data_IF_233472945505
#
_entry.id   IF_233472945505
#
_cell.length_a   1.000
_cell.length_b   1.000
_cell.length_c   1.000
_cell.angle_alpha   90.00
_cell.angle_beta   90.00
_cell.angle_gamma   90.00
#
_symmetry.space_group_name_H-M   'P 1'
#
loop_
_entity.id
_entity.type
_entity.pdbx_description
1 polymer ?
#
# COMPACT_ATOMS: atom_id res chain seq x y z
N UNK A 1 34.44 -31.82 -22.70
CA UNK A 1 33.55 -30.26 -22.42
C UNK A 1 32.27 -30.61 -22.16
N UNK A 2 31.63 -30.39 -20.84
CA UNK A 2 30.72 -30.94 -20.03
C UNK A 2 30.31 -29.49 -19.81
N UNK A 3 28.74 -29.12 -20.10
CA UNK A 3 28.23 -28.08 -19.86
C UNK A 3 27.72 -28.31 -18.68
N UNK A 4 27.90 -27.26 -17.33
CA UNK A 4 27.53 -27.18 -16.53
C UNK A 4 26.17 -26.66 -15.95
N UNK A 5 25.30 -27.65 -15.87
CA UNK A 5 23.48 -27.65 -15.51
C UNK A 5 23.86 -26.84 -14.33
N UNK A 6 23.48 -25.25 -14.05
CA UNK A 6 23.17 -24.77 -13.08
C UNK A 6 22.15 -25.35 -12.54
N UNK A 7 22.35 -25.70 -10.90
CA UNK A 7 20.89 -26.25 -10.17
C UNK A 7 19.22 -25.10 -10.26
N UNK A 8 18.47 -25.29 -10.82
CA UNK A 8 17.28 -24.75 -11.13
C UNK A 8 17.27 -24.74 -9.10
N UNK A 9 17.03 -23.45 -8.77
CA UNK A 9 16.95 -23.38 -7.32
C UNK A 9 15.38 -23.86 -6.88
N UNK A 10 14.52 -25.16 -6.56
CA UNK A 10 13.75 -25.31 -6.03
C UNK A 10 13.23 -23.99 -5.21
N UNK A 11 11.74 -23.66 -4.83
CA UNK A 11 11.24 -22.95 -4.24
C UNK A 11 11.24 -23.74 -2.82
N UNK A 12 12.32 -23.07 -1.73
CA UNK A 12 11.98 -23.67 -0.28
C UNK A 12 10.62 -23.42 0.13
N UNK A 13 10.31 -24.84 0.75
CA UNK A 13 8.86 -24.24 1.46
C UNK A 13 9.06 -24.00 3.08
N UNK A 14 8.69 -23.08 3.32
CA UNK A 14 9.10 -22.57 4.74
C UNK A 14 7.53 -23.48 5.87
N UNK A 15 7.88 -24.24 6.46
CA UNK A 15 7.07 -24.70 7.09
C UNK A 15 6.53 -23.67 8.44
N UNK A 16 5.43 -24.00 9.44
CA UNK A 16 5.31 -23.16 10.56
C UNK A 16 6.33 -22.98 11.69
N UNK A 17 6.86 -24.26 11.40
CA UNK A 17 7.88 -24.30 12.91
C UNK A 17 9.54 -23.67 12.08
N UNK A 18 9.71 -23.23 11.09
CA UNK A 18 10.81 -22.61 10.77
C UNK A 18 10.52 -20.98 10.80
N UNK A 19 9.02 -20.61 10.57
CA UNK A 19 8.76 -19.08 10.98
C UNK A 19 8.44 -19.06 12.51
N UNK A 20 8.56 -19.83 13.57
CA UNK A 20 8.48 -19.48 14.58
C UNK A 20 9.96 -19.22 15.11
N UNK A 21 10.84 -20.29 14.44
CA UNK A 21 12.29 -19.98 15.16
C UNK A 21 12.97 -18.93 13.89
N UNK A 22 12.25 -18.39 13.26
CA UNK A 22 13.07 -17.06 12.46
C UNK A 22 12.58 -16.21 13.26
N UNK A 23 10.85 -15.60 14.21
CA UNK A 23 10.98 -14.79 14.53
C UNK A 23 11.83 -14.72 15.71
N UNK A 24 12.10 -15.96 16.43
CA UNK A 24 12.98 -15.96 17.47
C UNK A 24 14.23 -15.57 17.75
N UNK A 25 14.89 -15.86 16.39
CA UNK A 25 16.24 -15.42 15.77
C UNK A 25 16.29 -13.85 15.94
N UNK A 26 14.68 -13.29 15.26
CA UNK A 26 14.94 -11.88 15.33
C UNK A 26 14.34 -11.03 16.16
N UNK A 27 13.81 -11.51 17.57
CA UNK A 27 14.15 -11.12 18.38
C UNK A 27 14.97 -11.31 19.66
N UNK A 28 15.87 -11.99 19.53
CA UNK A 28 17.14 -11.91 19.78
C UNK A 28 18.43 -11.06 19.58
N UNK A 29 18.39 -11.25 17.90
CA UNK A 29 19.21 -10.51 17.45
C UNK A 29 18.57 -8.55 17.77
N UNK A 30 17.95 -8.30 17.91
CA UNK A 30 16.78 -6.94 18.42
C UNK A 30 16.78 -6.63 19.81
N UNK A 31 16.99 -7.23 20.73
CA UNK A 31 16.47 -7.46 21.58
C UNK A 31 15.15 -6.71 22.18
N UNK A 32 14.05 -7.32 21.34
CA UNK A 32 12.76 -7.16 21.27
C UNK A 32 12.37 -6.27 20.70
N UNK A 33 13.26 -5.36 19.32
CA UNK A 33 12.84 -4.66 18.80
C UNK A 33 13.66 -3.11 19.06
N UNK A 34 14.81 -3.89 19.96
CA UNK A 34 15.18 -1.93 20.37
C UNK A 34 16.06 -1.32 19.90
N UNK A 35 16.75 -2.68 19.18
CA UNK A 35 17.70 -2.14 17.92
C UNK A 35 17.52 -2.74 16.75
N UNK A 36 17.17 -2.01 16.26
CA UNK A 36 16.83 -2.45 14.40
C UNK A 36 17.46 -2.21 13.44
N UNK A 37 19.30 -1.29 13.99
CA UNK A 37 20.06 -0.64 12.99
C UNK A 37 20.60 -1.94 12.90
N UNK A 38 21.29 -2.48 11.09
CA UNK A 38 21.93 -3.68 11.10
C UNK A 38 21.71 -5.05 11.36
N UNK A 39 20.46 -5.53 12.52
CA UNK A 39 20.03 -6.04 12.57
C UNK A 39 20.01 -7.37 11.61
N UNK A 40 20.40 -7.57 10.72
CA UNK A 40 20.63 -9.29 9.72
C UNK A 40 21.82 -9.44 9.23
N UNK A 41 22.76 -9.23 10.02
CA UNK A 41 23.84 -10.18 10.51
C UNK A 41 23.75 -10.33 11.58
N UNK A 42 23.12 -9.82 12.98
CA UNK A 42 22.93 -10.41 13.87
C UNK A 42 21.64 -11.70 13.93
N UNK A 43 21.15 -11.11 13.29
CA UNK A 43 19.69 -12.03 12.85
C UNK A 43 20.38 -13.62 12.31
N UNK A 44 21.03 -13.71 11.00
CA UNK A 44 21.91 -14.78 10.54
C UNK A 44 22.61 -15.91 11.52
N UNK A 45 23.35 -14.87 12.49
CA UNK A 45 24.27 -15.44 13.38
C UNK A 45 23.50 -16.27 14.46
N UNK A 46 22.23 -15.72 15.14
CA UNK A 46 21.14 -16.23 15.77
C UNK A 46 20.54 -17.51 14.79
N UNK A 47 20.07 -17.61 13.35
CA UNK A 47 19.79 -18.74 13.06
C UNK A 47 20.38 -19.48 12.59
N UNK A 48 21.90 -19.64 12.17
CA UNK A 48 22.49 -20.86 11.77
C UNK A 48 22.84 -21.66 13.79
N UNK A 49 22.66 -21.02 14.87
CA UNK A 49 22.74 -21.30 16.34
C UNK A 49 21.34 -22.18 16.06
N UNK A 50 20.04 -21.94 15.67
CA UNK A 50 19.00 -22.43 16.09
C UNK A 50 19.01 -23.24 15.30
N UNK A 51 19.22 -23.38 13.74
CA UNK A 51 18.93 -24.52 12.86
C UNK A 51 20.18 -24.49 11.79
N UNK A 52 20.79 -25.37 12.08
CA UNK A 52 22.50 -25.42 11.25
C UNK A 52 22.28 -26.17 10.04
N UNK A 53 21.03 -27.01 10.20
CA UNK A 53 20.44 -27.84 9.08
C UNK A 53 20.08 -27.08 7.93
N UNK A 54 19.61 -25.86 8.45
CA UNK A 54 18.87 -24.93 7.05
C UNK A 54 19.44 -23.67 6.79
N UNK A 55 20.74 -23.91 6.11
CA UNK A 55 21.77 -22.69 5.30
C UNK A 55 21.11 -22.19 4.76
N UNK A 56 20.57 -20.59 4.84
CA UNK A 56 19.81 -19.55 4.09
C UNK A 56 20.40 -17.50 4.37
N UNK A 57 20.85 -17.38 2.85
CA UNK A 57 21.33 -16.38 3.16
C UNK A 57 20.91 -15.08 3.85
N UNK A 58 21.90 -14.31 4.53
CA UNK A 58 20.81 -12.97 5.28
C UNK A 58 20.09 -12.25 4.92
N UNK A 59 19.96 -11.94 3.50
CA UNK A 59 18.79 -11.34 2.61
C UNK A 59 17.78 -12.25 2.23
N UNK A 60 17.77 -13.72 2.24
CA UNK A 60 16.29 -14.47 2.54
C UNK A 60 15.66 -14.57 3.12
N UNK A 61 16.49 -14.57 4.73
CA UNK A 61 16.05 -14.82 5.80
C UNK A 61 15.46 -13.40 5.92
N UNK A 62 15.67 -12.02 5.82
CA UNK A 62 14.88 -10.85 5.91
C UNK A 62 13.86 -10.92 4.97
N UNK A 63 13.92 -11.53 3.90
CA UNK A 63 12.47 -11.44 3.23
C UNK A 63 11.47 -12.34 3.25
N UNK A 64 11.94 -13.54 3.96
CA UNK A 64 10.80 -14.29 5.04
C UNK A 64 10.79 -13.76 6.01
N UNK A 65 11.16 -12.89 6.63
CA UNK A 65 11.06 -12.22 8.11
C UNK A 65 9.63 -11.64 7.74
N UNK A 66 10.22 -10.38 7.11
CA UNK A 66 8.94 -9.40 6.51
C UNK A 66 8.04 -10.30 6.27
N UNK A 67 7.59 -11.10 5.35
CA UNK A 67 6.04 -11.73 4.63
C UNK A 67 5.56 -12.11 5.82
N UNK A 68 6.38 -13.04 6.49
CA UNK A 68 5.83 -14.02 8.19
C UNK A 68 5.33 -12.33 9.21
N UNK A 69 6.22 -11.43 9.32
CA UNK A 69 5.38 -10.35 10.03
C UNK A 69 4.11 -10.05 9.39
N UNK A 70 4.36 -9.60 8.31
CA UNK A 70 2.80 -9.38 7.66
C UNK A 70 1.57 -9.93 7.66
N UNK A 71 1.73 -11.34 8.14
CA UNK A 71 0.73 -12.28 8.03
C UNK A 71 0.30 -12.56 9.34
N UNK A 72 1.26 -12.39 10.35
CA UNK A 72 1.42 -13.44 11.54
C UNK A 72 1.36 -12.15 13.00
N UNK A 73 0.48 -11.21 12.89
CA UNK A 73 0.73 -9.98 13.67
C UNK A 73 0.30 -10.43 15.45
N UNK A 74 -0.81 -11.18 15.72
CA UNK A 74 -1.24 -11.85 16.92
C UNK A 74 -0.58 -12.75 17.72
N UNK A 75 0.33 -13.51 16.66
CA UNK A 75 0.92 -14.46 17.21
C UNK A 75 2.33 -14.17 17.57
N UNK A 76 2.72 -13.19 17.66
CA UNK A 76 4.06 -12.25 17.52
C UNK A 76 4.18 -11.80 19.02
N UNK A 77 3.01 -11.17 19.59
CA UNK A 77 3.49 -10.35 21.09
C UNK A 77 3.44 -11.38 22.11
N UNK A 78 2.94 -12.26 22.03
CA UNK A 78 3.29 -14.08 22.79
C UNK A 78 4.66 -13.84 22.78
N UNK A 79 5.09 -14.09 21.44
CA UNK A 79 6.35 -14.90 21.20
C UNK A 79 7.65 -13.49 21.81
N UNK A 80 7.54 -12.76 21.40
CA UNK A 80 8.46 -11.07 21.93
C UNK A 80 8.09 -11.17 23.69
N UNK A 81 6.90 -11.61 23.77
CA UNK A 81 7.23 -11.70 25.48
C UNK A 81 7.92 -12.99 26.20
N UNK A 82 7.63 -13.99 25.35
CA UNK A 82 8.45 -15.31 25.66
C UNK A 82 9.86 -15.00 25.75
N UNK A 83 10.25 -14.48 24.01
CA UNK A 83 12.13 -13.88 23.77
C UNK A 83 12.66 -13.49 25.29
N UNK A 84 11.71 -11.80 25.47
CA UNK A 84 12.03 -10.90 26.98
C UNK A 84 12.25 -11.56 28.00
N UNK A 85 10.91 -12.65 28.61
CA UNK A 85 11.57 -13.28 29.83
C UNK A 85 12.41 -14.53 29.41
N UNK A 86 12.79 -14.96 28.65
CA UNK A 86 13.94 -15.47 28.41
C UNK A 86 15.59 -14.64 29.08
N UNK A 87 15.54 -13.87 28.30
CA UNK A 87 16.58 -12.55 28.41
C UNK A 87 16.63 -12.27 30.00
N UNK A 88 15.93 -12.67 30.61
CA UNK A 88 15.72 -11.62 32.45
C UNK A 88 15.57 -13.19 33.11
N UNK A 89 17.09 -13.75 33.28
CA UNK A 89 17.63 -14.39 34.23
C UNK A 89 18.66 -14.11 34.98
N UNK A 90 19.13 -14.56 36.00
CA UNK A 90 20.28 -13.03 36.93
C UNK A 90 21.79 -13.93 36.43
N UNK A 91 22.63 -13.21 35.90
CA UNK A 91 23.94 -13.33 35.80
C UNK A 91 24.30 -12.64 37.36
N UNK A 92 24.90 -13.53 37.83
CA UNK A 92 25.68 -13.12 39.04
C UNK A 92 26.98 -12.46 38.91
N UNK A 93 26.75 -11.34 40.16
CA UNK A 93 27.92 -10.41 40.35
C UNK A 93 29.36 -11.59 40.00
N UNK A 94 30.24 -10.56 39.74
CA UNK A 94 31.73 -10.75 39.80
C UNK A 94 32.25 -9.13 38.84
N UNK A 95 32.83 -8.66 40.15
CA UNK A 95 33.03 -7.39 40.42
C UNK A 95 34.40 -6.87 39.39
N UNK A 96 34.43 -5.45 39.30
CA UNK A 96 35.79 -4.79 38.85
C UNK A 96 36.31 -4.43 37.76
N UNK A 97 36.45 -3.15 37.20
CA UNK A 97 37.22 -2.39 37.97
C UNK A 97 36.76 -0.84 37.10
N UNK A 98 37.08 0.13 37.80
CA UNK A 98 37.44 1.63 37.40
C UNK A 98 37.73 2.04 36.47
N UNK A 99 37.14 3.28 35.50
CA UNK A 99 37.63 4.66 35.69
C UNK A 99 36.61 5.36 34.30
N UNK A 100 36.41 6.64 34.42
CA UNK A 100 36.64 7.69 35.58
C UNK A 100 35.93 9.42 34.98
N UNK A 101 35.28 9.84 35.43
CA UNK A 101 35.33 11.31 35.00
C UNK A 101 34.96 11.75 33.63
N UNK A 102 33.98 12.19 33.13
CA UNK A 102 33.07 13.75 33.66
C UNK A 102 32.31 13.93 33.91
N UNK A 103 31.41 14.57 34.57
CA UNK A 103 30.17 15.50 34.47
C UNK A 103 30.12 16.95 34.39
N UNK A 104 29.34 17.42 32.92
CA UNK A 104 29.86 19.40 33.10
C UNK A 104 28.40 19.38 32.47
N UNK A 105 27.48 19.16 33.75
CA UNK A 105 26.48 20.77 33.50
C UNK A 105 25.94 21.00 32.45
N UNK A 106 23.89 21.02 32.69
CA UNK A 106 23.63 22.13 32.24
C UNK A 106 23.86 23.23 31.21
N UNK A 107 22.81 23.28 29.98
CA UNK A 107 21.58 24.24 29.75
C UNK A 107 21.06 24.22 28.89
N UNK A 108 19.36 24.36 29.22
CA UNK A 108 18.48 25.19 28.28
C UNK A 108 18.76 26.40 27.91
N UNK A 109 18.49 26.32 26.41
CA UNK A 109 17.68 27.54 26.37
C UNK A 109 16.74 27.13 25.30
N UNK A 110 15.43 27.14 25.39
CA UNK A 110 14.01 27.46 24.64
C UNK A 110 14.49 28.68 22.98
N UNK A 111 14.09 28.09 22.06
CA UNK A 111 14.29 28.63 21.19
C UNK A 111 13.72 27.76 19.86
N UNK A 112 12.35 27.04 20.47
CA UNK A 112 11.36 26.36 19.90
C UNK A 112 10.38 27.35 18.96
N UNK A 113 10.59 28.32 18.12
CA UNK A 113 9.62 29.24 17.49
C UNK A 113 9.70 30.10 16.12
N UNK A 114 10.73 29.74 15.68
CA UNK A 114 11.33 30.27 14.33
C UNK A 114 11.90 30.07 13.05
N UNK A 115 11.70 28.70 13.33
CA UNK A 115 12.23 27.75 12.34
C UNK A 115 11.17 27.03 11.32
N UNK A 116 9.96 26.95 11.53
CA UNK A 116 8.53 26.59 11.12
C UNK A 116 7.75 27.13 9.98
N UNK A 117 7.97 28.57 9.83
CA UNK A 117 7.52 28.95 8.53
C UNK A 117 8.59 29.29 7.18
N UNK A 118 9.53 29.00 7.32
CA UNK A 118 10.64 29.47 6.17
C UNK A 118 10.78 28.40 4.83
N UNK A 119 10.59 27.06 5.41
CA UNK A 119 10.33 25.78 4.96
C UNK A 119 9.18 25.52 4.27
N UNK A 120 8.16 26.14 4.78
CA UNK A 120 7.03 25.57 3.19
C UNK A 120 7.29 26.73 1.97
N UNK A 121 7.92 27.67 1.92
CA UNK A 121 7.99 28.65 0.13
C UNK A 121 8.96 28.21 -0.74
N UNK A 122 9.81 26.84 -0.48
CA UNK A 122 10.70 26.75 -1.25
C UNK A 122 10.71 25.33 -2.02
N UNK A 123 9.41 24.86 -2.08
CA UNK A 123 9.06 24.03 -3.38
C UNK A 123 8.25 25.16 -4.34
N UNK A 124 9.31 25.07 -5.63
CA UNK A 124 8.17 25.06 -6.84
C UNK A 124 9.27 26.06 -7.66
N UNK A 125 10.94 25.36 -7.96
CA UNK A 125 11.65 25.65 -8.52
C UNK A 125 12.18 24.75 -9.04
N UNK A 126 11.87 23.49 -9.41
CA UNK A 126 12.78 21.79 -10.14
C UNK A 126 12.73 22.97 -11.53
N UNK A 127 14.03 22.83 -11.80
CA UNK A 127 14.48 22.72 -13.35
C UNK A 127 14.40 21.54 -13.89
N UNK A 128 13.55 21.30 -14.92
CA UNK A 128 13.26 20.16 -15.17
C UNK A 128 14.25 19.90 -16.47
N UNK A 129 14.40 18.18 -15.82
CA UNK A 129 15.12 17.69 -16.52
C UNK A 129 14.40 17.28 -17.82
N UNK A 130 15.59 16.83 -18.69
CA UNK A 130 15.27 16.94 -20.12
C UNK A 130 14.41 15.29 -20.04
N UNK A 131 14.74 14.46 -19.78
CA UNK A 131 14.10 13.43 -19.56
C UNK A 131 12.71 13.14 -19.10
N UNK A 132 12.54 14.19 -18.05
CA UNK A 132 10.88 14.02 -17.51
C UNK A 132 10.18 15.11 -18.59
N UNK A 133 10.26 15.87 -19.43
CA UNK A 133 9.44 16.37 -20.64
C UNK A 133 9.13 15.23 -21.53
N UNK A 134 10.02 14.53 -21.87
CA UNK A 134 10.12 13.41 -22.91
C UNK A 134 8.75 12.30 -22.68
N UNK A 135 8.80 11.86 -21.19
CA UNK A 135 7.99 11.23 -20.81
C UNK A 135 6.52 12.28 -20.40
N UNK A 136 6.70 12.86 -20.07
CA UNK A 136 5.22 13.56 -20.24
C UNK A 136 4.39 14.15 -20.93
N UNK A 137 4.92 14.28 -22.53
CA UNK A 137 5.16 14.79 -23.76
C UNK A 137 4.13 13.51 -24.18
N UNK A 138 4.61 12.45 -23.81
CA UNK A 138 4.42 10.87 -24.77
C UNK A 138 3.11 11.03 -23.69
N UNK A 139 2.76 10.59 -22.32
CA UNK A 139 1.43 10.45 -21.57
C UNK A 139 0.76 11.49 -21.99
N UNK A 140 0.93 12.57 -22.60
CA UNK A 140 0.30 13.96 -23.14
C UNK A 140 -0.71 13.41 -24.52
N UNK A 141 0.12 13.12 -25.50
CA UNK A 141 0.20 12.48 -27.27
C UNK A 141 -1.11 10.99 -26.23
N UNK A 142 -0.57 10.56 -25.69
CA UNK A 142 -1.19 9.14 -25.65
C UNK A 142 -3.31 9.45 -24.68
N UNK A 143 -2.85 10.54 -24.11
CA UNK A 143 -4.38 10.75 -23.56
C UNK A 143 -4.81 11.45 -24.28
N UNK A 144 -4.52 12.48 -25.82
CA UNK A 144 -4.66 12.92 -26.81
C UNK A 144 -5.69 12.07 -27.40
N UNK A 145 -4.85 10.52 -27.90
CA UNK A 145 -5.39 9.85 -28.74
C UNK A 145 -6.56 9.43 -27.87
N UNK A 146 -6.51 8.59 -26.95
CA UNK A 146 -8.05 8.43 -25.71
C UNK A 146 -8.91 9.18 -25.91
N UNK A 147 -8.56 10.63 -25.90
CA UNK A 147 -9.89 11.68 -25.51
C UNK A 147 -10.31 11.46 -26.96
N UNK A 148 -10.05 11.65 -28.20
CA UNK A 148 -10.45 11.41 -29.03
C UNK A 148 -11.12 9.63 -29.88
N UNK A 149 -10.66 9.11 -29.33
CA UNK A 149 -10.96 7.80 -29.25
C UNK A 149 -12.60 7.58 -28.97
N UNK A 150 -12.91 8.37 -27.78
CA UNK A 150 -13.84 8.29 -26.19
C UNK A 150 -15.06 9.51 -26.78
N UNK A 151 -14.39 10.35 -27.48
CA UNK A 151 -15.18 12.06 -27.57
C UNK A 151 -16.51 11.40 -28.29
N UNK A 152 -17.71 11.95 -27.61
CA UNK A 152 -19.14 11.07 -28.03
C UNK A 152 -19.40 10.33 -27.46
N UNK A 153 -18.67 8.49 -27.56
CA UNK A 153 -19.04 7.60 -26.92
C UNK A 153 -19.73 7.62 -25.53
N UNK A 154 -20.34 6.62 -25.66
CA UNK A 154 -21.91 7.01 -24.61
C UNK A 154 -20.76 6.32 -23.40
N UNK A 155 -21.21 6.38 -22.10
CA UNK A 155 -20.51 6.17 -20.77
C UNK A 155 -20.49 4.57 -20.73
N UNK A 156 -21.77 3.81 -20.67
CA UNK A 156 -21.82 1.97 -20.75
C UNK A 156 -21.56 1.25 -21.47
N UNK A 157 -21.22 2.37 -22.38
CA UNK A 157 -20.58 1.17 -24.16
C UNK A 157 -18.97 0.94 -24.14
N UNK A 158 -17.96 2.11 -22.90
CA UNK A 158 -16.93 2.04 -23.06
C UNK A 158 -16.65 0.56 -21.63
N UNK A 159 -14.76 0.39 -22.15
CA UNK A 159 -14.20 -0.84 -21.88
C UNK A 159 -14.38 -0.38 -20.30
N UNK A 160 -14.36 -1.43 -19.50
CA UNK A 160 -13.81 -1.39 -17.92
C UNK A 160 -12.44 -1.34 -18.04
N UNK A 161 -11.84 -0.60 -17.32
CA UNK A 161 -10.18 -0.53 -16.70
C UNK A 161 -9.99 -1.37 -15.94
N UNK A 162 -8.96 -2.03 -16.41
CA UNK A 162 -8.13 -3.20 -15.10
C UNK A 162 -7.80 -2.69 -14.34
N UNK A 163 -7.60 -3.20 -13.00
CA UNK A 163 -6.52 -2.62 -11.47
C UNK A 163 -5.46 -2.39 -11.90
N UNK A 164 -5.20 -1.85 -11.86
CA UNK A 164 -3.69 -1.47 -12.15
C UNK A 164 -2.76 -1.02 -10.63
N UNK A 165 -1.74 -1.69 -11.02
CA UNK A 165 -0.38 -2.33 -9.69
C UNK A 165 0.04 -0.89 -9.00
N UNK A 166 -0.32 -1.30 -7.48
CA UNK A 166 0.27 0.05 -7.10
C UNK A 166 2.00 -0.31 -7.10
N UNK A 167 2.40 0.71 -7.83
CA UNK A 167 4.46 0.73 -7.80
C UNK A 167 4.83 2.08 -8.18
N UNK A 168 6.02 2.18 -7.88
CA UNK A 168 6.81 3.98 -7.77
C UNK A 168 6.32 3.95 -9.34
N UNK A 169 6.44 3.13 -10.26
CA UNK A 169 5.94 3.95 -11.99
C UNK A 169 4.78 4.58 -12.14
N UNK A 170 3.81 3.63 -11.62
CA UNK A 170 2.19 4.09 -11.67
C UNK A 170 2.20 5.29 -10.87
N UNK A 171 3.11 5.81 -9.82
CA UNK A 171 2.57 6.67 -8.87
C UNK A 171 3.25 8.11 -9.88
N UNK A 172 4.44 7.78 -10.24
CA UNK A 172 4.93 8.85 -11.28
C UNK A 172 4.58 9.08 -12.37
N UNK A 173 3.81 8.23 -13.47
CA UNK A 173 2.97 8.08 -14.08
C UNK A 173 1.60 9.11 -13.75
N UNK A 174 1.08 8.20 -13.00
CA UNK A 174 -0.68 9.18 -11.90
C UNK A 174 -0.31 10.41 -12.07
N UNK A 175 1.28 10.58 -11.03
CA UNK A 175 0.83 11.93 -10.53
C UNK A 175 1.63 13.37 -12.00
N UNK A 176 2.60 12.88 -13.24
CA UNK A 176 2.19 13.59 -14.30
C UNK A 176 0.72 13.49 -14.61
N UNK A 177 0.18 12.98 -15.00
CA UNK A 177 -0.79 12.46 -15.77
C UNK A 177 -1.88 14.00 -14.59
N UNK A 178 -1.81 13.82 -13.46
CA UNK A 178 -2.71 14.86 -12.86
C UNK A 178 -2.32 15.93 -13.21
N UNK A 179 -0.87 16.80 -13.17
CA UNK A 179 -0.61 17.88 -14.10
C UNK A 179 -1.20 18.05 -15.11
N UNK A 180 -0.66 17.43 -16.00
CA UNK A 180 -1.60 17.75 -17.01
C UNK A 180 -2.93 17.95 -17.54
N UNK A 181 -4.07 17.06 -16.61
CA UNK A 181 -4.71 16.87 -16.69
C UNK A 181 -5.88 18.13 -15.55
N UNK A 182 -4.99 18.80 -15.08
CA UNK A 182 -5.50 19.97 -14.39
C UNK A 182 -5.99 21.15 -14.71
N UNK A 183 -4.84 20.97 -16.20
CA UNK A 183 -4.90 22.18 -17.31
C UNK A 183 -6.45 21.73 -18.21
N UNK A 184 -6.61 20.62 -18.74
CA UNK A 184 -8.11 20.23 -18.73
C UNK A 184 -9.13 20.88 -18.38
N UNK A 185 -8.94 20.64 -16.74
CA UNK A 185 -9.92 20.12 -16.20
C UNK A 185 -10.98 21.76 -15.88
N UNK A 186 -10.05 22.82 -15.81
CA UNK A 186 -10.07 23.88 -15.70
C UNK A 186 -11.25 24.64 -17.00
N UNK A 187 -11.46 23.71 -18.21
CA UNK A 187 -12.06 24.15 -19.18
C UNK A 187 -12.99 23.15 -19.28
N UNK A 188 -13.17 22.58 -18.65
CA UNK A 188 -14.55 21.39 -18.34
C UNK A 188 -16.10 22.43 -18.03
N UNK A 189 -16.98 22.37 -18.82
CA UNK A 189 -18.01 23.17 -18.82
C UNK A 189 -19.39 22.05 -17.68
N UNK A 190 -19.08 20.57 -18.22
CA UNK A 190 -20.22 19.92 -17.73
C UNK A 190 -19.30 18.14 -17.00
N UNK A 191 -20.41 17.85 -16.20
CA UNK A 191 -19.57 16.79 -15.27
C UNK A 191 -19.48 15.98 -16.28
N UNK A 192 -20.25 15.56 -17.49
CA UNK A 192 -20.20 14.44 -18.74
C UNK A 192 -18.88 14.56 -18.73
N UNK A 193 -18.04 15.99 -19.59
CA UNK A 193 -17.10 16.06 -19.64
C UNK A 193 -16.02 16.03 -19.10
N UNK A 194 -16.24 16.23 -17.56
CA UNK A 194 -14.94 15.87 -16.43
C UNK A 194 -14.54 14.35 -16.54
N UNK A 195 -16.07 13.83 -16.22
CA UNK A 195 -16.09 12.24 -16.53
C UNK A 195 -15.16 11.69 -17.79
N UNK A 196 -15.35 12.11 -19.16
CA UNK A 196 -14.83 11.72 -19.82
C UNK A 196 -13.71 11.96 -19.99
N UNK A 197 -13.39 13.29 -19.30
CA UNK A 197 -11.59 13.72 -19.24
C UNK A 197 -10.87 13.05 -18.42
N UNK A 198 -11.32 12.56 -17.10
CA UNK A 198 -10.89 11.65 -15.88
C UNK A 198 -10.69 10.01 -16.64
N UNK A 199 -11.59 9.38 -17.51
CA UNK A 199 -11.87 8.32 -18.07
C UNK A 199 -10.93 8.04 -18.86
N UNK A 200 -10.58 9.07 -20.08
CA UNK A 200 -9.50 9.06 -21.09
C UNK A 200 -8.18 9.10 -20.06
N UNK A 201 -7.64 9.61 -19.48
CA UNK A 201 -6.35 10.10 -18.07
C UNK A 201 -5.89 8.42 -17.72
N UNK A 202 -7.45 8.05 -16.91
CA UNK A 202 -7.11 6.71 -16.48
C UNK A 202 -6.64 5.44 -17.62
N UNK A 203 -7.12 5.69 -18.72
CA UNK A 203 -7.06 5.06 -19.93
C UNK A 203 -5.59 4.89 -20.16
N UNK A 204 -4.65 6.10 -20.78
CA UNK A 204 -3.30 6.71 -21.21
C UNK A 204 -2.65 6.15 -19.81
N UNK A 205 -2.76 6.18 -18.68
CA UNK A 205 -2.24 5.76 -17.29
C UNK A 205 -2.15 4.25 -17.79
N UNK A 206 -2.99 3.91 -18.18
CA UNK A 206 -3.64 1.99 -17.57
C UNK A 206 -1.87 1.95 -19.31
N UNK A 207 -2.37 2.06 -20.25
CA UNK A 207 -1.84 1.65 -21.29
C UNK A 207 -0.38 2.31 -20.85
N UNK A 208 0.44 2.96 -20.21
CA UNK A 208 1.68 3.46 -20.01
C UNK A 208 2.15 2.34 -19.52
N UNK A 209 1.31 1.68 -18.38
CA UNK A 209 1.93 1.14 -17.24
C UNK A 209 1.76 -0.19 -17.68
N UNK A 210 1.36 -0.44 -19.56
CA UNK A 210 1.38 -1.68 -20.13
C UNK A 210 0.02 -2.55 -20.07
N UNK A 211 -0.77 -1.67 -18.92
CA UNK A 211 -2.00 -2.67 -19.57
C UNK A 211 -2.73 -2.54 -20.48
N UNK A 212 -3.22 -3.51 -21.59
CA UNK A 212 -3.74 -3.34 -22.34
C UNK A 212 -5.60 -3.48 -21.98
N UNK A 213 -5.88 -2.59 -22.39
CA UNK A 213 -7.76 -2.66 -22.24
C UNK A 213 -8.52 -2.89 -23.21
N UNK A 214 -8.01 -4.14 -23.24
CA UNK A 214 -8.80 -4.82 -24.32
C UNK A 214 -10.29 -4.25 -24.90
N UNK A 215 -10.10 -4.71 -26.09
CA UNK A 215 -11.64 -5.01 -26.42
C UNK A 215 -12.41 -5.94 -26.14
N UNK A 216 -13.77 -5.46 -25.93
CA UNK A 216 -14.66 -6.49 -25.29
C UNK A 216 -15.00 -7.91 -25.54
N UNK A 217 -13.68 -8.41 -24.68
CA UNK A 217 -13.63 -10.29 -25.47
C UNK A 217 -14.58 -10.20 -24.18
N UNK A 218 -16.41 -10.76 -24.61
CA UNK A 218 -17.43 -11.41 -23.75
C UNK A 218 -17.02 -12.71 -23.12
N UNK A 219 -16.20 -12.24 -22.40
CA UNK A 219 -16.06 -13.32 -21.37
C UNK A 219 -17.36 -13.77 -20.81
N UNK A 220 -18.26 -14.69 -21.07
CA UNK A 220 -20.01 -14.95 -21.25
C UNK A 220 -20.21 -15.22 -19.88
N UNK A 221 -19.62 -15.45 -18.89
CA UNK A 221 -19.82 -16.58 -18.00
C UNK A 221 -19.47 -15.46 -16.61
N UNK A 222 -19.45 -14.71 -16.66
CA UNK A 222 -19.82 -13.42 -15.19
C UNK A 222 -20.92 -12.46 -15.35
N UNK A 223 -21.79 -13.22 -14.58
CA UNK A 223 -23.04 -12.48 -14.04
C UNK A 223 -22.35 -10.74 -14.44
N UNK A 224 -23.44 -9.91 -14.52
CA UNK A 224 -23.47 -8.66 -14.49
C UNK A 224 -23.42 -8.21 -12.43
N UNK A 225 -22.41 -8.32 -12.28
CA UNK A 225 -22.16 -7.89 -10.90
C UNK A 225 -22.77 -6.36 -10.41
N UNK A 226 -23.24 -6.41 -9.54
CA UNK A 226 -24.40 -5.05 -9.47
C UNK A 226 -23.09 -4.52 -8.10
N UNK A 227 -22.61 -3.10 -8.95
CA UNK A 227 -21.82 -2.59 -8.22
C UNK A 227 -22.50 -1.94 -6.57
N UNK A 228 -21.51 -1.88 -5.68
CA UNK A 228 -21.61 -1.91 -4.19
C UNK A 228 -22.41 -0.79 -4.00
N UNK A 229 -22.72 0.64 -4.58
CA UNK A 229 -23.37 1.67 -4.57
C UNK A 229 -24.62 1.59 -4.86
N UNK A 230 -24.28 0.88 -5.81
CA UNK A 230 -26.25 0.50 -6.58
C UNK A 230 -26.61 -0.39 -5.56
N UNK A 231 -26.11 -1.29 -5.21
CA UNK A 231 -27.13 -1.89 -3.92
C UNK A 231 -27.20 -1.19 -2.89
N UNK A 232 -26.06 -0.31 -2.44
CA UNK A 232 -26.59 0.67 -1.45
C UNK A 232 -28.15 1.47 -1.07
N UNK A 233 -27.65 1.86 -2.47
CA UNK A 233 -29.17 3.16 -2.97
C UNK A 233 -29.94 2.06 -3.33
N UNK A 234 -30.33 0.95 -3.47
CA UNK A 234 -31.80 0.54 -3.89
C UNK A 234 -31.95 -0.13 -2.19
N UNK A 235 -31.31 -1.13 -1.54
CA UNK A 235 -31.60 -0.75 0.19
C UNK A 235 -32.22 0.17 0.69
N UNK A 236 -31.60 1.38 0.52
CA UNK A 236 -32.34 2.71 1.12
C UNK A 236 -33.63 3.13 0.63
N UNK A 237 -33.32 2.90 -0.81
CA UNK A 237 -34.89 3.16 -1.38
C UNK A 237 -35.61 1.89 -0.51
N UNK A 238 -35.80 1.26 -0.81
CA UNK A 238 -36.37 -0.33 -0.09
C UNK A 238 -36.78 0.35 1.07
N UNK A 239 -36.27 0.55 1.80
CA UNK A 239 -36.32 1.52 3.47
C UNK A 239 -37.31 2.13 3.83
N UNK A 240 -36.80 3.31 3.30
CA UNK A 240 -38.04 4.14 2.41
C UNK A 240 -38.94 3.70 2.31
N UNK A 241 -39.46 2.96 1.13
CA UNK A 241 -40.48 2.53 0.72
C UNK A 241 -41.37 1.65 2.05
N UNK A 242 -40.60 0.89 3.22
CA UNK A 242 -40.77 0.16 3.76
C UNK A 242 -41.52 1.43 4.78
N UNK A 243 -41.10 2.04 5.42
CA UNK A 243 -41.60 3.53 6.38
C UNK A 243 -42.88 4.20 5.54
N UNK A 244 -42.36 4.38 4.17
CA UNK A 244 -43.82 5.18 4.01
C UNK A 244 -44.56 4.20 3.84
N UNK A 245 -44.70 3.05 4.13
CA UNK A 245 -46.41 2.23 3.78
C UNK A 245 -46.57 1.92 4.63
N UNK A 246 -45.94 1.55 6.49
CA UNK A 246 -46.15 1.93 7.55
C UNK A 246 -46.60 3.65 8.18
N UNK A 247 -46.52 4.35 7.31
CA UNK A 247 -46.68 5.93 7.94
C UNK A 247 -48.51 6.07 7.56
N UNK A 248 -48.14 5.31 5.43
CA UNK A 248 -49.79 5.23 5.13
C UNK A 248 -50.56 4.30 6.02
N UNK A 249 -50.28 3.37 6.26
CA UNK A 249 -51.16 2.56 7.18
C UNK A 249 -51.79 2.95 8.37
N UNK A 250 -51.05 3.77 9.17
CA UNK A 250 -51.27 3.95 10.24
C UNK A 250 -52.70 5.52 9.73
N UNK A 251 -52.10 6.26 8.72
CA UNK A 251 -53.04 7.44 8.71
C UNK A 251 -54.01 7.08 8.15
N UNK A 252 -54.26 5.89 7.29
CA UNK A 252 -55.12 5.31 6.54
C UNK A 252 -56.16 4.10 7.94
N UNK A 253 -55.70 3.78 8.58
CA UNK A 253 -56.58 3.19 10.08
C UNK A 253 -56.98 4.33 10.63
N UNK A 254 -56.30 5.73 11.24
CA UNK A 254 -56.90 6.23 12.28
C UNK A 254 -58.01 7.44 11.70
N UNK A 255 -58.07 7.40 10.25
CA UNK A 255 -58.99 7.81 9.26
C UNK A 255 -60.27 6.45 9.98
N UNK A 256 -60.28 5.83 9.98
CA UNK A 256 -60.83 4.71 9.90
C UNK A 256 -61.66 4.68 11.34
N UNK A 257 -60.98 4.77 12.26
CA UNK A 257 -61.71 4.78 13.79
C UNK A 257 -62.33 6.25 13.93
N UNK A 258 -62.21 6.96 13.56
CA UNK A 258 -62.49 8.67 13.76
C UNK A 258 -64.18 8.58 12.96
N UNK A 259 -64.55 7.42 12.18
CA UNK A 259 -65.74 7.74 11.06
C UNK A 259 -66.81 6.23 12.07
#
# INVERSE_FOLDING_TARGET
MTPFLTPVRARVRWTGNDNLDLIRAYYRATNGEQNKTGYRIRLYEQWISLRPDFSRESQQLADQLRSVLRRKRLVLDRLKQAVLAESQEPEQEQNDNLNEISETTHNTPQSRERASLIRRQSRHSVIPHPEENIVTEEIGRIFEKYLMKYSGVDFLSRPRLPKIKYNNQTKSTVAIMNRTLSQYLLQSLSLQNTCNLIYCAAVAVSHVTGLRIGEMVQSSNHKPQIPPWKRRLENKIKDIRVTIRVLHTYLTNDNKINK
#
